data_IF_485077187701
#
_entry.id   IF_485077187701
#
_cell.length_a   1.000
_cell.length_b   1.000
_cell.length_c   1.000
_cell.angle_alpha   90.00
_cell.angle_beta   90.00
_cell.angle_gamma   90.00
#
_symmetry.space_group_name_H-M   'P 1'
#
loop_
_entity.id
_entity.type
_entity.pdbx_description
1 polymer ?
#
# COMPACT_ATOMS: atom_id res chain seq x y z
N UNK A 1 20.35 -1.37 -31.00
CA UNK A 1 19.64 -2.35 -31.94
C UNK A 1 19.77 -3.55 -31.74
N UNK A 2 18.92 -4.70 -31.62
CA UNK A 2 19.58 -6.12 -31.28
C UNK A 2 19.25 -6.53 -32.73
N UNK A 3 20.55 -7.36 -32.70
CA UNK A 3 20.93 -7.91 -34.08
C UNK A 3 20.88 -9.64 -33.69
N UNK A 4 19.91 -10.09 -34.32
CA UNK A 4 19.84 -11.83 -34.54
C UNK A 4 19.50 -12.37 -33.28
N UNK A 5 18.31 -12.51 -32.85
CA UNK A 5 18.01 -13.11 -32.19
C UNK A 5 17.75 -14.59 -32.70
N UNK A 6 18.67 -15.93 -33.13
CA UNK A 6 19.04 -16.92 -34.23
C UNK A 6 17.71 -18.04 -32.99
N UNK A 7 16.45 -17.40 -32.82
CA UNK A 7 15.14 -18.19 -32.00
C UNK A 7 14.68 -19.09 -33.16
N UNK A 8 14.28 -20.14 -33.00
CA UNK A 8 13.29 -20.73 -33.56
C UNK A 8 12.17 -20.99 -33.49
N UNK A 9 10.92 -20.47 -34.27
CA UNK A 9 9.70 -20.25 -33.94
C UNK A 9 8.81 -21.63 -33.70
N UNK A 10 7.74 -21.84 -33.45
CA UNK A 10 7.07 -22.93 -32.94
C UNK A 10 5.73 -22.71 -33.75
N UNK A 11 4.89 -23.63 -33.98
CA UNK A 11 3.90 -23.72 -34.49
C UNK A 11 2.90 -22.67 -33.81
N UNK A 12 2.16 -21.99 -34.43
CA UNK A 12 1.29 -20.59 -33.59
C UNK A 12 1.66 -19.50 -33.14
N UNK A 13 1.57 -19.13 -32.07
CA UNK A 13 2.06 -17.76 -31.43
C UNK A 13 3.25 -17.79 -30.47
N UNK A 14 4.20 -16.98 -31.02
CA UNK A 14 5.09 -16.65 -30.59
C UNK A 14 4.93 -15.69 -29.75
N UNK A 15 5.68 -15.53 -28.12
CA UNK A 15 5.90 -14.23 -27.66
C UNK A 15 7.50 -14.41 -27.57
N UNK A 16 7.74 -12.66 -27.65
CA UNK A 16 9.28 -12.17 -27.37
C UNK A 16 9.23 -11.26 -26.71
N UNK A 17 9.91 -10.83 -25.49
CA UNK A 17 10.42 -9.86 -24.44
C UNK A 17 11.74 -9.22 -24.84
N UNK A 18 11.66 -7.96 -25.00
CA UNK A 18 12.75 -6.93 -24.63
C UNK A 18 12.86 -6.63 -23.36
N UNK A 19 14.23 -7.26 -23.02
CA UNK A 19 14.99 -6.66 -21.71
C UNK A 19 15.57 -5.66 -21.85
N UNK A 20 16.12 -4.94 -21.18
CA UNK A 20 16.81 -3.44 -21.05
C UNK A 20 17.21 -3.79 -19.63
N UNK A 21 18.45 -3.57 -19.56
CA UNK A 21 19.39 -3.13 -18.36
C UNK A 21 20.07 -1.53 -18.16
N UNK A 22 19.49 -0.96 -17.17
CA UNK A 22 19.69 0.07 -17.32
C UNK A 22 21.38 0.86 -16.65
N UNK A 23 21.99 2.02 -17.41
CA UNK A 23 23.40 2.02 -16.76
C UNK A 23 22.92 2.42 -15.31
N UNK A 24 24.32 1.86 -14.22
CA UNK A 24 24.48 2.98 -13.24
C UNK A 24 24.30 4.19 -13.39
N UNK A 25 23.67 5.12 -12.87
CA UNK A 25 23.35 6.17 -12.54
C UNK A 25 22.78 7.28 -13.01
N UNK A 26 21.56 6.37 -14.04
CA UNK A 26 20.41 6.46 -15.04
C UNK A 26 19.70 7.57 -14.37
N UNK A 27 18.85 8.65 -14.68
CA UNK A 27 18.46 9.34 -13.95
C UNK A 27 16.60 8.95 -13.72
N UNK A 28 16.19 9.20 -12.45
CA UNK A 28 14.77 8.27 -12.25
C UNK A 28 13.93 9.62 -13.16
N UNK A 29 14.24 10.77 -13.63
CA UNK A 29 13.46 11.28 -14.48
C UNK A 29 13.32 10.99 -15.54
N UNK A 30 14.66 9.89 -16.67
CA UNK A 30 14.52 9.62 -17.94
C UNK A 30 13.43 8.12 -17.75
N UNK A 31 13.20 8.27 -19.25
CA UNK A 31 12.08 7.60 -19.78
C UNK A 31 12.71 6.52 -20.90
N UNK A 32 12.29 5.46 -21.23
CA UNK A 32 12.88 4.47 -21.81
C UNK A 32 11.50 3.89 -22.44
N UNK A 33 11.78 3.50 -23.84
CA UNK A 33 10.79 3.38 -24.81
C UNK A 33 11.61 2.21 -25.91
N UNK A 34 10.68 1.53 -26.28
CA UNK A 34 11.15 0.41 -27.38
C UNK A 34 9.96 0.34 -28.56
N UNK A 35 10.58 0.21 -29.90
CA UNK A 35 9.72 0.33 -31.20
C UNK A 35 10.52 -0.75 -31.82
N UNK A 36 9.57 -1.70 -32.53
CA UNK A 36 9.79 -2.57 -33.26
C UNK A 36 10.20 -1.80 -34.65
N UNK A 37 11.04 -2.02 -35.69
CA UNK A 37 10.84 -1.26 -36.94
C UNK A 37 10.53 -2.84 -37.86
N UNK A 38 11.56 -3.61 -37.81
CA UNK A 38 11.58 -4.88 -38.67
C UNK A 38 11.54 -5.62 -37.89
N UNK A 39 10.91 -7.15 -38.50
CA UNK A 39 11.06 -8.50 -38.16
C UNK A 39 11.34 -9.54 -39.36
N UNK A 40 12.35 -9.70 -39.40
CA UNK A 40 12.42 -10.65 -40.57
C UNK A 40 12.53 -12.34 -40.12
N UNK A 41 11.68 -13.20 -40.52
CA UNK A 41 12.10 -14.41 -40.67
C UNK A 41 12.82 -15.21 -41.80
N UNK A 42 13.78 -15.90 -41.62
CA UNK A 42 14.22 -16.65 -42.50
C UNK A 42 14.99 -15.33 -43.52
N UNK A 43 15.23 -14.49 -43.20
CA UNK A 43 15.70 -13.29 -43.97
C UNK A 43 15.05 -12.39 -44.76
N UNK A 44 13.68 -12.87 -44.37
CA UNK A 44 12.63 -12.65 -45.69
C UNK A 44 11.60 -11.33 -44.43
N UNK A 45 10.79 -10.15 -44.76
CA UNK A 45 10.89 -9.42 -43.98
C UNK A 45 9.13 -9.80 -43.94
N UNK A 46 9.00 -9.64 -42.23
CA UNK A 46 7.37 -10.27 -42.01
C UNK A 46 6.27 -9.41 -41.75
N UNK A 47 5.12 -9.29 -42.26
CA UNK A 47 4.34 -8.40 -42.10
C UNK A 47 3.87 -8.53 -41.10
N UNK A 48 4.35 -7.40 -40.24
CA UNK A 48 3.96 -6.56 -38.91
C UNK A 48 2.25 -6.26 -39.28
N UNK A 49 1.61 -6.30 -38.17
CA UNK A 49 0.87 -5.82 -37.31
C UNK A 49 0.99 -5.02 -35.85
N UNK A 50 1.42 -4.12 -35.88
CA UNK A 50 1.52 -3.16 -34.95
C UNK A 50 0.36 -2.90 -34.41
N UNK A 51 0.49 -3.17 -32.87
CA UNK A 51 -0.96 -2.84 -32.21
C UNK A 51 -0.43 -2.37 -30.83
N UNK A 52 0.66 -1.61 -31.04
CA UNK A 52 1.43 -1.04 -30.07
C UNK A 52 0.81 0.44 -30.18
N UNK A 53 0.18 0.93 -29.14
CA UNK A 53 -0.10 2.31 -29.04
C UNK A 53 0.81 3.24 -28.83
N UNK A 54 0.80 4.46 -30.41
CA UNK A 54 2.34 5.29 -30.32
C UNK A 54 2.21 5.62 -29.48
N UNK A 55 3.86 6.05 -29.24
CA UNK A 55 4.65 6.94 -27.86
C UNK A 55 4.67 6.10 -26.67
N UNK A 56 4.61 5.13 -26.42
CA UNK A 56 4.70 4.18 -24.96
C UNK A 56 5.85 4.84 -24.58
N UNK A 57 5.95 5.44 -23.07
CA UNK A 57 7.92 5.49 -22.46
C UNK A 57 7.33 5.20 -21.38
N UNK A 58 8.45 4.18 -20.70
CA UNK A 58 8.35 3.90 -19.22
C UNK A 58 9.22 4.95 -18.58
N UNK A 59 8.99 5.05 -17.44
CA UNK A 59 9.96 6.26 -16.54
C UNK A 59 11.13 5.33 -16.35
N UNK A 60 12.24 5.44 -15.75
CA UNK A 60 13.05 4.53 -15.15
C UNK A 60 13.24 4.53 -13.57
N UNK A 61 12.76 3.57 -13.05
CA UNK A 61 13.06 3.57 -11.70
C UNK A 61 13.47 2.58 -10.82
N UNK A 62 14.08 2.80 -9.69
CA UNK A 62 14.66 1.47 -8.73
C UNK A 62 14.22 0.34 -8.15
N UNK A 63 14.00 -0.71 -8.46
CA UNK A 63 12.85 -2.01 -7.54
C UNK A 63 13.64 -1.85 -6.59
N UNK A 64 12.89 -1.80 -5.08
CA UNK A 64 13.21 -1.77 -3.76
C UNK A 64 13.60 -3.27 -3.11
N UNK A 65 12.85 -4.10 -4.21
CA UNK A 65 12.88 -5.98 -3.44
C UNK A 65 12.71 -6.52 -4.91
N UNK A 66 12.64 -7.52 -5.65
CA UNK A 66 12.20 -8.51 -6.39
C UNK A 66 12.06 -9.60 -5.88
N UNK A 67 11.17 -10.24 -6.54
CA UNK A 67 11.20 -11.83 -6.14
C UNK A 67 12.38 -12.66 -6.39
N UNK A 68 12.52 -13.44 -5.20
CA UNK A 68 13.33 -14.26 -4.59
C UNK A 68 14.42 -13.32 -3.62
N UNK A 69 14.38 -12.28 -4.17
CA UNK A 69 15.56 -11.32 -2.90
C UNK A 69 15.04 -11.88 -1.31
N UNK A 70 16.14 -12.01 -0.24
CA UNK A 70 15.95 -12.49 1.25
C UNK A 70 15.03 -13.52 0.95
N UNK A 71 14.77 -14.24 0.10
CA UNK A 71 14.23 -15.95 0.55
C UNK A 71 12.93 -15.87 0.09
N UNK A 72 12.41 -14.48 -0.48
CA UNK A 72 10.88 -14.94 -0.80
C UNK A 72 10.50 -15.23 -1.92
N UNK A 73 9.23 -15.71 -1.80
CA UNK A 73 8.22 -15.34 -3.41
C UNK A 73 8.02 -14.06 -4.21
N UNK A 74 7.49 -13.32 -3.01
CA UNK A 74 6.60 -12.39 -3.50
C UNK A 74 6.58 -11.34 -2.50
N UNK A 75 7.03 -9.84 -2.92
CA UNK A 75 7.12 -9.09 -2.17
C UNK A 75 5.16 -7.85 -2.52
N UNK A 76 4.95 -7.56 -1.24
CA UNK A 76 3.65 -7.21 -2.19
C UNK A 76 3.11 -6.06 -0.92
N UNK A 77 1.58 -4.79 -1.25
CA UNK A 77 1.09 -3.93 -0.16
C UNK A 77 2.14 -3.29 0.02
N UNK A 78 2.34 -2.04 -0.59
CA UNK A 78 3.95 -1.39 -0.61
C UNK A 78 2.78 -0.35 0.18
N UNK A 79 4.04 0.55 1.10
CA UNK A 79 3.45 1.34 1.84
C UNK A 79 5.37 1.97 1.51
N UNK A 80 4.92 3.92 1.63
CA UNK A 80 5.98 4.81 1.72
C UNK A 80 6.10 5.95 2.28
N UNK A 81 6.94 6.41 3.35
CA UNK A 81 6.56 7.47 4.22
C UNK A 81 8.49 8.20 4.20
N UNK A 82 8.26 9.85 4.80
CA UNK A 82 9.57 10.06 4.38
C UNK A 82 9.52 10.89 5.82
N UNK A 83 10.84 10.43 6.63
CA UNK A 83 11.32 11.03 8.02
C UNK A 83 11.41 12.56 7.98
N UNK A 84 11.45 12.84 8.82
CA UNK A 84 11.96 14.56 9.57
C UNK A 84 13.65 14.97 8.60
N UNK A 85 14.13 13.75 8.52
CA UNK A 85 15.59 13.32 8.59
C UNK A 85 15.58 13.49 6.99
N UNK A 86 14.60 13.45 6.14
CA UNK A 86 14.48 13.07 4.32
C UNK A 86 14.78 11.56 4.35
N UNK A 87 14.66 10.69 5.57
CA UNK A 87 14.70 9.44 5.10
C UNK A 87 13.55 8.58 4.24
N UNK A 88 13.49 8.05 3.22
CA UNK A 88 12.68 7.44 2.56
C UNK A 88 12.33 5.81 3.14
N UNK A 89 11.38 5.68 3.71
CA UNK A 89 11.01 4.11 4.63
C UNK A 89 9.97 3.48 3.51
N UNK A 90 10.16 2.72 3.17
CA UNK A 90 9.35 1.74 1.98
C UNK A 90 9.12 0.47 2.66
N UNK A 91 8.05 0.02 3.07
CA UNK A 91 7.27 -0.94 3.96
C UNK A 91 6.52 -1.71 3.25
N UNK A 92 6.59 -3.60 3.28
CA UNK A 92 6.24 -4.16 2.24
C UNK A 92 5.73 -5.63 2.73
N UNK A 93 5.03 -6.12 2.50
CA UNK A 93 4.84 -7.66 3.05
C UNK A 93 6.01 -8.68 2.34
N UNK A 94 6.99 -9.38 3.54
CA UNK A 94 7.64 -10.43 2.90
C UNK A 94 6.61 -11.65 2.99
N UNK A 95 6.76 -12.40 1.44
CA UNK A 95 5.77 -13.53 1.16
C UNK A 95 6.23 -14.25 0.83
N UNK A 96 6.92 -15.57 1.50
CA UNK A 96 8.33 -16.43 1.63
C UNK A 96 7.64 -17.79 0.65
N UNK A 97 6.67 -17.79 1.03
CA UNK A 97 5.90 -19.38 0.24
C UNK A 97 5.65 -19.36 -1.17
N UNK A 98 4.24 -18.29 -0.96
CA UNK A 98 3.40 -17.57 -2.25
C UNK A 98 3.01 -15.99 -2.17
N UNK A 99 2.60 -15.83 -3.42
CA UNK A 99 1.90 -13.99 -3.51
C UNK A 99 0.75 -14.31 -2.59
N UNK A 100 -0.04 -15.01 -2.46
CA UNK A 100 -1.27 -15.02 -1.66
C UNK A 100 -1.57 -14.43 -0.27
N UNK A 101 -2.54 -13.82 -0.08
CA UNK A 101 -2.74 -13.34 0.82
C UNK A 101 -2.79 -13.70 2.26
N UNK A 102 -3.03 -13.01 3.55
CA UNK A 102 -3.00 -13.63 4.97
C UNK A 102 -3.39 -14.92 4.82
N UNK A 103 -4.01 -16.25 5.64
CA UNK A 103 -2.75 -17.04 6.43
C UNK A 103 -1.62 -17.14 5.54
N UNK A 104 -0.13 -17.22 5.37
CA UNK A 104 0.40 -17.72 5.10
C UNK A 104 1.86 -17.27 5.68
N UNK A 105 3.26 -17.64 5.96
CA UNK A 105 4.28 -17.39 6.24
C UNK A 105 4.50 -15.28 5.98
N UNK A 106 4.43 -15.05 6.58
CA UNK A 106 4.73 -13.36 5.82
C UNK A 106 4.97 -12.71 6.94
N UNK A 107 6.05 -11.48 6.81
CA UNK A 107 6.35 -10.74 7.85
C UNK A 107 6.60 -9.28 7.14
N UNK A 108 6.37 -8.30 7.98
CA UNK A 108 6.02 -6.90 7.08
C UNK A 108 7.94 -6.30 7.12
N UNK A 109 8.15 -6.82 6.22
CA UNK A 109 9.83 -6.10 5.46
C UNK A 109 10.15 -4.47 5.57
N UNK A 110 10.63 -3.98 5.64
CA UNK A 110 11.00 -2.34 5.58
C UNK A 110 12.92 -1.99 4.66
N UNK A 111 12.61 -1.04 3.89
CA UNK A 111 13.95 -1.13 3.75
C UNK A 111 13.83 0.51 3.59
N UNK A 112 15.34 1.21 3.92
CA UNK A 112 15.70 2.50 3.78
C UNK A 112 16.06 2.98 3.10
N UNK A 113 16.40 4.19 2.49
CA UNK A 113 16.90 4.92 1.39
C UNK A 113 17.53 6.14 2.42
N UNK A 114 18.33 6.97 1.98
CA UNK A 114 19.16 8.24 2.89
C UNK A 114 19.10 9.19 1.52
N UNK A 115 19.30 8.64 0.23
CA UNK A 115 19.65 9.46 -1.07
C UNK A 115 19.13 9.36 -2.15
N UNK A 116 17.75 9.68 -1.33
CA UNK A 116 16.37 10.42 -2.51
C UNK A 116 15.73 8.81 -3.29
N UNK A 117 16.07 7.76 -2.30
CA UNK A 117 15.45 6.13 -3.26
C UNK A 117 16.82 5.72 -4.46
N UNK A 118 17.86 6.06 -4.70
CA UNK A 118 18.94 5.88 -5.66
C UNK A 118 18.91 4.67 -5.56
N UNK A 119 19.91 4.18 -3.65
CA UNK A 119 19.98 2.71 -3.00
C UNK A 119 19.20 2.78 -2.01
N UNK A 120 18.93 1.47 -1.57
CA UNK A 120 17.93 0.98 -0.52
C UNK A 120 19.30 0.06 0.36
N UNK A 121 18.75 0.00 1.63
CA UNK A 121 19.71 -0.59 2.66
C UNK A 121 19.26 -1.77 2.55
N UNK A 122 19.93 -2.91 3.40
CA UNK A 122 19.20 -4.30 3.77
C UNK A 122 17.94 -4.17 4.64
N UNK A 123 17.15 -4.99 3.99
CA UNK A 123 15.67 -5.00 5.13
C UNK A 123 15.71 -5.17 5.86
N UNK A 124 14.65 -5.12 7.01
CA UNK A 124 14.51 -4.81 7.80
C UNK A 124 13.07 -5.99 8.30
N UNK A 125 12.90 -6.45 9.56
CA UNK A 125 11.38 -6.82 9.96
C UNK A 125 10.86 -6.09 11.08
N UNK A 126 10.29 -5.16 10.94
CA UNK A 126 9.59 -4.35 12.22
C UNK A 126 8.48 -5.25 12.89
N UNK A 127 7.95 -5.93 12.35
CA UNK A 127 6.77 -7.27 12.78
C UNK A 127 7.44 -8.27 11.68
N UNK A 128 7.51 -9.38 12.73
CA UNK A 128 8.02 -10.73 12.17
C UNK A 128 7.79 -11.70 13.27
N UNK A 129 6.89 -12.89 13.74
CA UNK A 129 6.18 -13.55 14.37
C UNK A 129 7.35 -14.72 14.62
N UNK A 130 7.26 -15.14 13.38
CA UNK A 130 8.34 -16.38 13.66
C UNK A 130 7.17 -17.71 13.90
N UNK A 131 7.83 -18.65 14.56
CA UNK A 131 7.64 -20.08 15.14
C UNK A 131 7.29 -19.07 16.65
N UNK A 132 5.56 -18.89 16.73
CA UNK A 132 5.01 -18.33 18.04
C UNK A 132 3.94 -19.44 18.63
N UNK A 133 4.10 -18.94 20.18
CA UNK A 133 2.65 -19.67 20.82
C UNK A 133 2.68 -21.44 20.40
N UNK A 134 3.78 -21.81 19.95
CA UNK A 134 3.87 -23.92 19.59
C UNK A 134 3.46 -23.73 18.22
N UNK A 135 3.33 -22.59 17.41
CA UNK A 135 2.90 -22.52 15.98
C UNK A 135 3.86 -22.65 14.96
N UNK A 136 4.04 -23.24 13.86
CA UNK A 136 4.88 -22.66 12.76
C UNK A 136 4.62 -21.29 12.31
N UNK A 137 6.07 -20.71 11.39
CA UNK A 137 5.91 -18.96 11.13
C UNK A 137 5.01 -18.93 9.70
N UNK A 138 4.58 -19.87 9.13
CA UNK A 138 3.27 -20.34 7.85
C UNK A 138 1.72 -20.40 9.03
N UNK A 139 1.86 -20.19 10.27
CA UNK A 139 0.32 -19.95 10.88
C UNK A 139 0.53 -18.60 11.76
N UNK A 140 1.44 -18.02 11.69
CA UNK A 140 1.90 -16.74 12.43
C UNK A 140 1.97 -15.59 11.44
N UNK A 141 1.75 -15.54 10.27
CA UNK A 141 1.60 -14.37 9.11
C UNK A 141 1.27 -13.11 9.84
N UNK A 142 1.96 -11.51 9.30
CA UNK A 142 1.96 -10.42 9.98
C UNK A 142 1.64 -9.89 8.84
N UNK A 143 0.89 -8.81 8.03
CA UNK A 143 0.92 -8.29 6.67
C UNK A 143 0.09 -7.38 6.92
N UNK A 144 -0.09 -6.91 5.32
CA UNK A 144 -0.82 -5.58 4.66
C UNK A 144 -0.33 -4.15 5.90
N UNK A 145 0.89 -3.86 5.67
CA UNK A 145 1.22 -2.84 6.44
C UNK A 145 1.00 -1.33 6.03
N UNK A 146 1.14 -0.58 7.03
CA UNK A 146 0.74 0.92 6.94
C UNK A 146 1.70 1.60 7.94
N UNK A 147 2.30 2.59 7.62
CA UNK A 147 3.56 3.39 7.95
C UNK A 147 3.39 4.89 8.40
N UNK A 148 3.38 5.27 9.23
CA UNK A 148 3.41 6.61 9.55
C UNK A 148 4.79 7.38 10.54
N UNK A 149 4.97 8.21 10.30
CA UNK A 149 6.09 9.68 10.80
C UNK A 149 5.39 9.85 11.54
N UNK A 150 5.69 10.45 12.57
CA UNK A 150 4.87 11.63 13.55
C UNK A 150 6.07 12.63 13.63
N UNK A 151 5.51 13.72 12.73
CA UNK A 151 6.38 14.27 12.02
C UNK A 151 6.98 15.62 13.47
N UNK A 152 6.34 15.39 14.39
CA UNK A 152 6.76 16.44 15.89
C UNK A 152 7.65 15.56 16.92
N UNK A 153 7.94 13.97 17.01
CA UNK A 153 8.74 13.73 17.32
C UNK A 153 10.09 12.81 16.67
N UNK A 154 9.40 12.63 15.39
CA UNK A 154 10.21 11.45 14.12
C UNK A 154 9.97 10.01 14.69
N UNK A 155 8.97 9.77 15.67
CA UNK A 155 9.05 8.20 15.33
C UNK A 155 8.22 7.93 14.70
N UNK A 156 8.78 6.73 14.12
CA UNK A 156 8.29 5.91 13.09
C UNK A 156 7.15 5.34 13.50
N UNK A 157 5.97 4.50 12.95
CA UNK A 157 5.11 3.39 13.06
C UNK A 157 4.64 2.43 11.87
N UNK A 158 4.95 1.64 12.63
CA UNK A 158 4.13 0.21 11.57
C UNK A 158 3.31 -0.55 12.28
N UNK A 159 2.37 -0.23 11.20
CA UNK A 159 0.46 -1.01 11.99
C UNK A 159 0.47 -2.40 10.97
N UNK A 160 0.31 -3.31 11.32
CA UNK A 160 0.26 -4.61 10.25
C UNK A 160 -1.33 -5.69 11.11
N UNK A 161 -2.04 -6.45 10.04
CA UNK A 161 -2.58 -7.26 10.78
C UNK A 161 -1.72 -8.91 11.31
N UNK A 162 -1.93 -9.41 12.33
CA UNK A 162 -1.10 -10.57 12.95
C UNK A 162 -2.10 -11.90 13.18
N UNK A 163 -2.02 -13.00 12.08
CA UNK A 163 -3.43 -14.00 12.17
C UNK A 163 -2.17 -15.30 13.12
N UNK A 164 -2.91 -15.79 14.14
CA UNK A 164 -2.90 -17.02 15.19
C UNK A 164 -3.33 -18.11 14.74
N UNK A 165 -3.06 -19.21 14.15
CA UNK A 165 -3.66 -20.41 14.17
C UNK A 165 -4.56 -20.15 12.65
N UNK A 166 -5.89 -20.08 13.25
CA UNK A 166 -7.08 -19.56 11.92
C UNK A 166 -6.75 -20.81 10.86
N UNK A 167 -5.90 -21.88 10.32
CA UNK A 167 -5.58 -22.89 9.92
C UNK A 167 -5.09 -21.92 8.52
N UNK A 168 -5.32 -23.16 7.13
CA UNK A 168 -4.69 -22.61 6.06
C UNK A 168 -5.52 -21.24 4.87
N UNK A 169 -6.86 -21.09 5.99
CA UNK A 169 -7.78 -20.44 4.89
C UNK A 169 -7.63 -18.61 5.49
N UNK A 170 -7.80 -18.01 4.45
CA UNK A 170 -7.55 -16.09 4.25
C UNK A 170 -8.20 -15.70 5.39
N UNK A 171 -7.08 -14.68 6.39
CA UNK A 171 -8.13 -13.92 7.49
C UNK A 171 -8.97 -13.91 6.79
N UNK A 172 -9.33 -13.39 6.22
CA UNK A 172 -10.47 -12.36 5.71
C UNK A 172 -11.92 -13.40 5.98
N UNK A 173 -11.86 -14.60 5.81
CA UNK A 173 -12.72 -15.39 6.07
C UNK A 173 -12.57 -16.48 7.20
N UNK A 174 -11.20 -16.42 7.94
CA UNK A 174 -11.02 -17.36 9.08
C UNK A 174 -11.21 -16.73 9.90
N UNK A 175 -11.05 -15.21 10.11
CA UNK A 175 -11.02 -14.30 11.66
C UNK A 175 -12.64 -14.33 11.83
N UNK A 176 -12.75 -14.49 13.05
CA UNK A 176 -13.92 -14.60 13.57
C UNK A 176 -14.45 -13.37 14.91
N UNK A 177 -15.40 -13.01 15.19
CA UNK A 177 -15.61 -12.27 16.86
C UNK A 177 -15.03 -12.82 17.72
N UNK A 178 -14.76 -11.65 18.55
CA UNK A 178 -13.73 -11.91 19.94
C UNK A 178 -12.64 -11.19 19.69
N UNK A 179 -12.14 -11.60 21.03
CA UNK A 179 -10.61 -10.82 21.31
C UNK A 179 -9.43 -11.78 21.55
N UNK A 180 -9.66 -13.01 21.18
CA UNK A 180 -8.80 -14.17 21.59
C UNK A 180 -7.94 -14.70 20.17
N UNK A 181 -6.24 -14.67 20.51
CA UNK A 181 -6.32 -14.56 19.49
C UNK A 181 -5.76 -15.78 18.43
N UNK A 182 -6.33 -17.15 18.82
CA UNK A 182 -6.59 -17.69 18.37
C UNK A 182 -7.53 -18.50 17.18
N UNK A 183 -8.39 -17.22 17.41
CA UNK A 183 -9.64 -16.92 16.77
C UNK A 183 -10.05 -15.91 15.54
N UNK A 184 -9.62 -14.63 16.45
CA UNK A 184 -9.30 -13.33 15.81
C UNK A 184 -8.02 -12.48 15.31
N UNK A 185 -7.66 -12.29 14.02
CA UNK A 185 -6.49 -11.26 14.43
C UNK A 185 -6.58 -10.45 14.86
N UNK A 186 -5.49 -10.17 15.35
CA UNK A 186 -4.99 -9.07 16.27
C UNK A 186 -4.56 -7.61 15.03
N UNK A 187 -4.60 -6.87 15.84
CA UNK A 187 -3.69 -5.34 15.06
C UNK A 187 -2.50 -4.99 16.00
N UNK A 188 -1.36 -5.39 15.41
CA UNK A 188 -0.44 -5.01 16.40
C UNK A 188 0.73 -3.83 15.44
N UNK A 189 0.98 -3.02 16.73
CA UNK A 189 2.26 -1.95 16.40
C UNK A 189 3.44 -2.25 16.40
N UNK A 190 4.72 -1.54 15.70
CA UNK A 190 6.02 -1.55 16.22
C UNK A 190 6.28 -0.25 15.67
N UNK A 191 7.60 0.63 16.83
CA UNK A 191 8.04 2.19 16.58
C UNK A 191 9.40 1.85 16.17
N UNK A 192 9.60 2.78 15.47
CA UNK A 192 11.47 3.39 15.71
C UNK A 192 11.55 5.01 16.00
N UNK A 193 12.40 4.76 16.90
CA UNK A 193 13.10 6.14 17.44
C UNK A 193 14.13 6.67 16.51
N UNK A 194 14.47 5.77 16.02
CA UNK A 194 15.99 6.13 15.31
C UNK A 194 16.55 5.79 13.86
N UNK A 195 15.11 6.43 13.29
CA UNK A 195 14.95 6.66 11.56
C UNK A 195 14.99 5.41 11.26
N UNK A 196 14.09 4.69 11.71
CA UNK A 196 13.76 3.20 10.81
C UNK A 196 14.89 2.23 10.89
N UNK A 197 15.61 2.86 12.01
CA UNK A 197 17.37 1.63 12.00
C UNK A 197 16.86 0.42 13.03
N UNK A 198 16.24 0.87 14.31
CA UNK A 198 15.67 -0.53 14.93
C UNK A 198 13.88 -0.36 15.53
N UNK A 199 13.93 -0.93 15.74
CA UNK A 199 12.21 -1.61 15.77
C UNK A 199 11.86 -2.13 17.37
N UNK A 200 11.02 -1.71 17.77
CA UNK A 200 10.45 -2.07 19.15
C UNK A 200 9.74 -3.15 18.78
N UNK A 201 9.58 -4.05 20.19
CA UNK A 201 9.20 -5.87 19.89
C UNK A 201 7.85 -5.26 19.60
N UNK A 202 6.56 -6.17 19.00
CA UNK A 202 5.03 -5.99 18.90
C UNK A 202 4.15 -5.34 19.86
N UNK A 203 3.72 -4.34 19.78
CA UNK A 203 2.68 -4.32 20.73
C UNK A 203 1.11 -4.07 20.30
N UNK A 204 0.43 -5.00 20.71
CA UNK A 204 -0.93 -5.89 20.54
C UNK A 204 -1.66 -4.76 21.13
N UNK A 205 -2.74 -3.84 20.22
CA UNK A 205 -3.87 -3.10 20.15
C UNK A 205 -5.12 -3.16 20.16
N UNK A 206 -5.27 -4.68 19.76
CA UNK A 206 -6.59 -5.09 19.31
C UNK A 206 -7.64 -5.00 20.09
N UNK A 207 -7.01 -4.95 22.08
CA UNK A 207 -8.24 -4.60 23.27
C UNK A 207 -8.58 -3.10 23.09
N UNK A 208 -7.35 -2.41 22.55
CA UNK A 208 -8.06 -0.99 22.57
C UNK A 208 -8.70 -0.03 21.48
N UNK A 209 -8.87 -1.47 20.40
CA UNK A 209 -9.51 -0.78 19.24
C UNK A 209 -10.61 -1.63 18.29
N UNK A 210 -10.49 -2.87 18.86
CA UNK A 210 -11.22 -3.78 18.13
C UNK A 210 -12.82 -4.03 19.21
N UNK A 211 -13.78 -3.58 18.16
CA UNK A 211 -15.31 -4.11 18.84
C UNK A 211 -15.03 -5.75 18.91
N UNK A 212 -15.86 -6.20 19.76
CA UNK A 212 -15.55 -7.99 20.18
C UNK A 212 -16.73 -8.61 19.21
N UNK A 213 -17.89 -7.70 18.77
CA UNK A 213 -18.53 -8.04 17.26
C UNK A 213 -17.91 -8.28 16.12
N UNK A 214 -16.72 -7.35 15.74
CA UNK A 214 -16.23 -7.33 14.66
C UNK A 214 -15.59 -9.09 13.89
N UNK A 215 -15.67 -9.60 12.99
CA UNK A 215 -15.16 -10.68 12.60
C UNK A 215 -13.33 -10.02 12.53
N UNK A 216 -13.05 -9.34 11.24
CA UNK A 216 -11.64 -8.51 10.93
C UNK A 216 -11.42 -7.14 11.85
N UNK A 217 -10.82 -6.78 12.14
CA UNK A 217 -9.84 -5.33 12.12
C UNK A 217 -8.49 -5.52 11.60
N UNK A 218 -8.58 -4.69 10.39
CA UNK A 218 -7.24 -4.66 10.16
C UNK A 218 -7.05 -2.53 9.83
N UNK A 219 -5.93 -2.37 9.74
CA UNK A 219 -5.10 -0.87 8.94
C UNK A 219 -5.69 -0.82 7.41
N UNK A 220 -6.03 0.71 7.09
CA UNK A 220 -5.73 0.89 5.47
C UNK A 220 -4.29 0.45 5.43
N UNK A 221 -3.94 -0.45 4.24
CA UNK A 221 -2.70 -0.46 3.68
C UNK A 221 -1.71 0.52 3.25
N UNK A 222 -0.32 1.00 3.05
CA UNK A 222 0.00 2.19 2.90
C UNK A 222 0.99 3.11 3.67
N UNK A 223 -0.19 4.14 3.82
CA UNK A 223 0.28 5.27 5.02
C UNK A 223 -0.56 5.78 6.04
N UNK A 224 -0.44 6.32 7.03
CA UNK A 224 -1.13 6.77 7.96
C UNK A 224 -0.55 8.23 7.76
N UNK A 225 -1.09 9.38 8.86
CA UNK A 225 -0.86 10.95 8.77
C UNK A 225 -0.58 11.36 10.24
N UNK A 226 0.26 12.41 10.34
CA UNK A 226 0.35 13.31 11.65
C UNK A 226 -0.22 14.55 11.76
N UNK A 227 -1.51 14.66 11.88
CA UNK A 227 -2.06 15.92 12.10
C UNK A 227 -1.26 17.35 12.16
N UNK A 228 -1.79 18.37 11.70
CA UNK A 228 -1.12 19.76 12.39
C UNK A 228 -0.86 19.81 13.70
N UNK A 229 -1.80 19.24 14.82
CA UNK A 229 -2.11 19.41 15.68
C UNK A 229 -1.26 18.28 16.62
N UNK A 230 -0.84 17.49 16.08
CA UNK A 230 0.15 16.09 16.14
C UNK A 230 -0.97 15.17 16.32
N UNK A 231 -2.17 14.84 16.00
CA UNK A 231 -2.76 13.61 16.05
C UNK A 231 -2.56 12.40 15.20
N UNK A 232 -2.01 11.57 15.55
CA UNK A 232 -1.87 9.97 14.69
C UNK A 232 -2.52 9.33 13.91
N UNK A 233 -3.46 9.68 12.65
CA UNK A 233 -4.02 8.87 12.27
C UNK A 233 -3.47 7.61 11.19
N UNK A 234 -4.20 6.54 11.39
CA UNK A 234 -4.24 5.36 10.36
C UNK A 234 -5.57 5.05 9.78
N UNK A 235 -5.72 4.90 8.15
CA UNK A 235 -7.35 4.62 7.40
C UNK A 235 -6.96 3.29 8.20
N UNK A 236 -8.23 2.59 8.34
CA UNK A 236 -8.81 1.45 8.74
C UNK A 236 -10.19 0.87 8.25
N UNK A 237 -9.77 -0.31 8.13
CA UNK A 237 -11.16 -1.25 7.54
C UNK A 237 -11.47 -2.46 8.68
N UNK A 238 -12.89 -2.86 8.46
CA UNK A 238 -13.53 -4.04 9.66
C UNK A 238 -14.74 -4.86 8.95
N UNK A 239 -14.39 -5.45 9.46
CA UNK A 239 -15.84 -6.62 9.02
C UNK A 239 -16.56 -6.79 9.98
N UNK A 240 -17.69 -5.95 10.31
CA UNK A 240 -18.89 -6.26 11.47
C UNK A 240 -19.70 -7.47 11.58
N UNK A 241 -20.54 -6.99 12.37
CA UNK A 241 -21.07 -8.13 12.89
C UNK A 241 -22.29 -8.93 11.78
N UNK A 242 -22.20 -8.31 10.78
CA UNK A 242 -23.18 -8.97 9.92
C UNK A 242 -22.31 -9.37 8.31
N UNK A 243 -21.27 -9.68 8.81
CA UNK A 243 -19.88 -9.70 7.57
C UNK A 243 -19.69 -8.69 6.72
N UNK A 244 -20.08 -7.03 6.52
CA UNK A 244 -20.46 -6.43 5.60
C UNK A 244 -18.56 -5.55 6.00
N UNK A 245 -18.02 -5.30 5.16
CA UNK A 245 -16.66 -4.23 5.23
C UNK A 245 -17.35 -3.26 5.38
N UNK A 246 -16.66 -2.31 6.39
CA UNK A 246 -16.67 -0.91 6.64
C UNK A 246 -15.40 -0.21 7.03
N UNK A 247 -14.96 1.14 6.54
CA UNK A 247 -13.94 1.64 6.32
C UNK A 247 -13.99 3.03 7.00
N UNK A 248 -12.98 3.05 8.10
CA UNK A 248 -13.00 4.25 8.60
C UNK A 248 -11.53 5.03 9.30
N UNK A 249 -11.12 5.47 10.39
CA UNK A 249 -9.49 5.60 10.90
C UNK A 249 -9.81 5.63 12.16
N UNK A 250 -8.49 5.35 12.97
CA UNK A 250 -7.93 5.04 14.05
C UNK A 250 -7.32 6.01 14.49
N UNK A 251 -7.06 6.44 15.83
CA UNK A 251 -6.41 7.52 16.06
C UNK A 251 -5.64 7.74 17.52
N UNK A 252 -4.59 8.65 17.32
CA UNK A 252 -3.84 8.44 19.02
C UNK A 252 -3.50 10.00 19.38
N UNK A 253 -4.54 10.63 20.47
CA UNK A 253 -3.71 12.10 20.39
C UNK A 253 -2.55 12.45 21.43
N UNK A 254 -2.14 10.97 21.96
CA UNK A 254 -1.00 10.65 23.35
C UNK A 254 0.39 10.48 22.03
N UNK A 255 0.45 10.20 21.47
CA UNK A 255 1.83 9.76 20.40
C UNK A 255 1.91 8.38 20.25
N UNK A 256 1.13 7.70 20.24
CA UNK A 256 0.39 6.49 20.13
C UNK A 256 0.73 5.50 21.36
N UNK A 257 0.73 6.24 22.70
CA UNK A 257 0.09 5.05 23.75
C UNK A 257 -1.15 4.78 23.73
N UNK A 258 -2.39 5.62 23.44
CA UNK A 258 -3.46 4.63 23.14
C UNK A 258 -3.53 5.14 22.03
N UNK A 259 -5.12 4.23 21.27
CA UNK A 259 -5.38 4.26 20.29
C UNK A 259 -7.15 3.80 20.41
N UNK A 260 -7.78 5.18 19.14
CA UNK A 260 -9.33 4.53 18.83
C UNK A 260 -9.42 5.01 17.49
N UNK A 261 -10.55 4.44 17.58
CA UNK A 261 -11.92 3.43 17.06
C UNK A 261 -13.44 4.57 17.49
N UNK A 262 -13.85 5.74 16.11
CA UNK A 262 -15.05 5.63 16.20
C UNK A 262 -15.83 5.10 15.25
N UNK A 263 -16.78 5.98 14.40
CA UNK A 263 -18.05 5.40 13.27
C UNK A 263 -17.07 4.91 11.82
N UNK A 264 -17.75 4.33 11.64
CA UNK A 264 -17.16 4.28 10.00
C UNK A 264 -17.87 5.27 9.25
N UNK A 265 -16.73 5.54 7.81
CA UNK A 265 -17.28 6.55 7.53
C UNK A 265 -18.25 5.82 6.02
N UNK A 266 -18.14 4.64 5.46
CA UNK A 266 -18.76 4.45 4.50
C UNK A 266 -19.17 2.40 4.63
N UNK A 267 -20.18 1.93 4.58
CA UNK A 267 -20.61 0.47 4.38
C UNK A 267 -20.26 0.30 3.31
N UNK A 268 -19.59 -1.23 2.93
CA UNK A 268 -19.39 -2.20 1.89
C UNK A 268 -18.32 -1.34 1.31
N UNK A 269 -17.17 -0.61 1.93
CA UNK A 269 -15.77 -0.45 1.46
C UNK A 269 -15.07 -0.96 2.58
N UNK A 270 -13.53 -1.09 1.85
CA UNK A 270 -12.28 -1.51 2.01
C UNK A 270 -11.07 -0.40 1.94
N UNK A 271 -9.93 -0.99 1.89
CA UNK A 271 -8.76 -0.03 2.21
C UNK A 271 -9.02 0.99 1.62
N UNK A 272 -8.42 1.88 2.42
CA UNK A 272 -8.62 3.13 2.40
C UNK A 272 -7.29 4.53 2.85
N UNK A 273 -7.37 5.36 2.12
CA UNK A 273 -5.76 6.56 2.53
C UNK A 273 -6.47 7.40 3.01
N UNK A 274 -5.76 8.55 3.76
CA UNK A 274 -6.62 9.45 4.67
C UNK A 274 -5.86 10.47 4.53
N UNK A 275 -5.97 12.10 4.53
CA UNK A 275 -5.69 12.90 4.19
C UNK A 275 -6.02 14.23 5.06
N UNK A 276 -5.35 15.03 5.56
CA UNK A 276 -6.10 16.30 6.52
C UNK A 276 -5.81 17.56 5.66
N UNK A 277 -6.89 17.58 4.58
CA UNK A 277 -7.28 18.86 3.63
C UNK A 277 -7.30 19.35 4.09
N UNK A 278 -8.05 20.58 5.05
CA UNK A 278 -7.73 21.87 6.15
C UNK A 278 -7.34 21.55 7.82
N UNK A 279 -7.21 22.69 8.10
CA UNK A 279 -6.79 22.42 9.92
C UNK A 279 -7.81 21.40 11.02
N UNK A 280 -7.36 19.93 11.01
CA UNK A 280 -8.58 19.15 11.88
C UNK A 280 -9.44 18.99 10.58
N UNK A 281 -9.70 18.73 9.58
CA UNK A 281 -10.74 18.07 8.52
C UNK A 281 -9.73 16.86 7.92
N UNK A 282 -10.04 15.95 8.37
CA UNK A 282 -10.07 14.76 7.37
C UNK A 282 -10.38 14.29 6.44
N UNK A 283 -9.99 13.68 4.77
CA UNK A 283 -10.53 13.62 4.06
C UNK A 283 -10.11 11.78 3.99
N UNK A 284 -11.28 10.73 3.93
CA UNK A 284 -10.81 9.31 3.74
C UNK A 284 -11.92 9.20 2.09
N UNK A 285 -10.43 8.65 1.43
CA UNK A 285 -10.36 8.24 0.49
C UNK A 285 -10.31 6.27 0.44
N UNK A 286 -11.94 6.00 -0.06
CA UNK A 286 -12.00 4.69 0.40
C UNK A 286 -12.30 3.42 -1.07
N UNK A 287 -12.12 2.47 -1.26
CA UNK A 287 -12.34 1.52 -1.38
C UNK A 287 -13.40 0.85 -1.76
N UNK A 288 -14.25 1.19 -2.81
CA UNK A 288 -15.66 0.92 -2.58
C UNK A 288 -16.42 -0.26 -3.69
N UNK A 289 -16.28 -1.31 -2.68
CA UNK A 289 -17.12 -2.58 -3.21
C UNK A 289 -17.79 -2.73 -4.40
N UNK A 290 -18.87 -1.78 -4.25
CA UNK A 290 -19.73 -1.83 -5.57
C UNK A 290 -19.12 -1.51 -6.85
N UNK A 291 -17.32 -1.09 -7.02
CA UNK A 291 -16.95 -0.42 -8.09
C UNK A 291 -17.81 0.45 -9.12
N UNK A 292 -16.63 0.87 -9.58
CA UNK A 292 -16.79 2.43 -10.88
C UNK A 292 -16.24 3.07 -10.15
N UNK A 293 -16.06 3.91 -9.07
CA UNK A 293 -15.59 4.69 -8.26
C UNK A 293 -15.83 4.92 -6.81
N UNK A 294 -14.63 5.36 -6.64
CA UNK A 294 -13.79 5.46 -5.28
C UNK A 294 -15.08 6.31 -4.39
N UNK A 295 -15.04 5.94 -3.22
CA UNK A 295 -16.13 6.71 -2.37
C UNK A 295 -15.27 7.73 -1.59
N UNK A 296 -15.57 8.91 -1.07
CA UNK A 296 -14.82 9.41 -0.55
C UNK A 296 -16.04 10.22 0.53
N UNK A 297 -15.04 10.46 2.30
CA UNK A 297 -16.11 11.34 3.19
C UNK A 297 -15.24 12.01 4.18
N UNK A 298 -15.64 13.31 4.36
CA UNK A 298 -14.53 13.82 5.67
C UNK A 298 -15.47 13.91 6.94
N UNK A 299 -14.74 13.99 8.23
CA UNK A 299 -14.92 14.28 9.68
C UNK A 299 -13.98 15.76 10.35
N UNK A 300 -15.15 15.88 10.90
CA UNK A 300 -14.10 17.00 11.38
C UNK A 300 -14.18 17.03 13.05
N UNK A 301 -14.29 15.34 13.12
CA UNK A 301 -14.23 15.37 14.57
C UNK A 301 -14.01 13.50 15.10
N UNK A 302 -12.45 13.16 14.52
CA UNK A 302 -12.06 12.13 13.98
C UNK A 302 -12.51 11.12 14.02
N UNK A 303 -14.04 11.07 13.44
CA UNK A 303 -14.54 9.72 12.24
C UNK A 303 -16.24 9.85 13.58
N UNK A 304 -16.30 10.51 14.64
CA UNK A 304 -17.45 10.41 15.15
C UNK A 304 -18.68 10.62 14.32
N UNK A 305 -18.58 11.85 13.53
CA UNK A 305 -19.56 11.71 12.34
C UNK A 305 -18.65 11.89 11.04
N UNK A 306 -19.77 11.50 9.50
CA UNK A 306 -18.94 11.57 8.83
C UNK A 306 -20.08 12.29 7.77
N UNK A 307 -19.35 13.35 6.78
CA UNK A 307 -19.50 13.43 5.67
C UNK A 307 -19.54 12.94 4.30
N UNK A 308 -20.69 12.77 3.83
CA UNK A 308 -20.14 12.45 2.21
C UNK A 308 -19.71 13.47 1.21
N UNK A 309 -18.58 13.36 0.97
CA UNK A 309 -18.15 14.35 -0.22
C UNK A 309 -18.37 14.65 -1.78
N UNK A 310 -18.96 16.01 -2.13
CA UNK A 310 -19.93 15.84 -3.32
C UNK A 310 -18.52 15.29 -4.68
N UNK A 311 -17.44 14.31 -4.20
CA UNK A 311 -16.67 13.75 -5.96
C UNK A 311 -16.89 12.46 -5.33
N UNK A 312 -17.35 12.05 -4.14
CA UNK A 312 -18.06 10.41 -3.74
C UNK A 312 -18.76 9.84 -4.80
N UNK A 313 -17.85 8.65 -5.37
CA UNK A 313 -18.92 7.91 -6.27
C UNK A 313 -18.69 8.31 -7.57
N UNK A 314 -18.01 9.48 -7.72
CA UNK A 314 -18.64 10.47 -9.18
C UNK A 314 -17.05 10.90 -9.68
N UNK A 315 -16.24 11.12 -9.09
CA UNK A 315 -14.57 11.76 -9.81
C UNK A 315 -13.89 10.92 -10.10
N UNK A 316 -13.62 10.28 -9.32
CA UNK A 316 -12.47 9.00 -9.27
C UNK A 316 -12.44 7.59 -9.62
N UNK A 317 -12.47 7.28 -10.98
CA UNK A 317 -12.69 5.85 -11.26
C UNK A 317 -12.11 4.51 -10.43
N UNK A 318 -12.37 3.59 -10.67
CA UNK A 318 -11.25 2.81 -9.94
C UNK A 318 -12.25 1.37 -9.84
N UNK A 319 -10.94 0.03 -10.55
CA UNK A 319 -11.56 -0.94 -10.67
C UNK A 319 -11.72 -1.99 -9.20
N UNK A 320 -12.28 -1.44 -8.46
CA UNK A 320 -11.89 -1.91 -6.70
C UNK A 320 -10.43 -2.48 -6.46
N UNK A 321 -10.20 -1.39 -6.21
CA UNK A 321 -8.36 -1.73 -6.07
C UNK A 321 -7.76 -1.00 -5.09
N UNK A 322 -6.82 -1.16 -4.45
CA UNK A 322 -6.24 0.03 -3.75
C UNK A 322 -5.62 1.45 -4.30
N UNK A 323 -5.23 2.57 -3.55
CA UNK A 323 -5.12 3.32 -4.57
C UNK A 323 -4.24 4.55 -2.72
N UNK A 324 -3.55 5.54 -3.48
CA UNK A 324 -2.71 6.92 -2.81
C UNK A 324 -2.82 7.80 -2.85
N UNK A 325 -3.35 8.64 -1.84
CA UNK A 325 -3.67 9.97 -1.26
C UNK A 325 -2.73 10.78 -0.50
N UNK A 326 -2.02 11.89 -1.13
CA UNK A 326 -1.34 12.80 -0.28
C UNK A 326 -1.65 14.17 -0.54
N UNK A 327 -1.46 14.15 0.89
CA UNK A 327 -1.40 16.31 0.77
C UNK A 327 -0.01 16.76 0.85
N UNK A 328 0.21 17.89 0.03
CA UNK A 328 1.11 18.21 -0.57
C UNK A 328 0.91 19.94 0.12
N UNK A 329 1.74 20.33 0.83
CA UNK A 329 1.42 21.71 0.74
C UNK A 329 2.05 22.80 -0.52
N UNK A 330 1.84 23.99 -0.18
CA UNK A 330 1.73 25.26 -1.09
C UNK A 330 3.73 24.97 -0.63
N UNK A 331 4.24 25.08 0.22
CA UNK A 331 5.64 25.37 0.07
C UNK A 331 6.51 24.15 -0.42
N UNK A 332 6.11 23.42 -0.67
CA UNK A 332 6.54 21.95 -0.64
C UNK A 332 6.12 21.48 -2.39
N UNK A 333 6.13 22.11 -3.16
CA UNK A 333 5.58 22.21 -4.56
C UNK A 333 5.70 23.13 -5.45
N UNK A 334 5.89 23.40 -6.54
CA UNK A 334 6.22 24.06 -7.89
C UNK A 334 5.11 24.81 -8.12
N UNK A 335 4.14 24.46 -7.87
CA UNK A 335 2.53 25.36 -7.98
C UNK A 335 2.04 26.40 -6.79
N UNK A 336 2.72 26.12 -5.68
CA UNK A 336 2.58 27.37 -4.67
C UNK A 336 0.62 27.31 -3.98
N UNK A 337 0.79 26.09 -4.08
CA UNK A 337 -1.13 25.97 -3.81
C UNK A 337 -0.74 24.52 -3.37
N UNK A 338 -1.99 24.56 -2.08
CA UNK A 338 -1.98 23.00 -0.81
C UNK A 338 -2.83 22.15 -2.18
N UNK A 339 -2.31 20.93 -2.59
CA UNK A 339 -2.60 19.82 -3.16
C UNK A 339 -2.78 18.62 -3.09
N UNK A 340 -4.00 17.78 -3.53
CA UNK A 340 -3.81 16.31 -3.04
C UNK A 340 -3.44 15.70 -4.49
N UNK A 341 -2.62 14.52 -4.36
CA UNK A 341 -2.44 13.98 -5.29
C UNK A 341 -2.82 12.49 -4.58
N UNK A 342 -3.67 12.21 -6.00
CA UNK A 342 -4.26 10.68 -6.15
C UNK A 342 -3.82 9.96 -6.93
N UNK A 343 -3.36 8.64 -6.78
CA UNK A 343 -2.73 7.69 -7.38
C UNK A 343 -3.76 6.25 -7.40
N UNK A 344 -3.82 5.83 -8.68
CA UNK A 344 -4.34 4.44 -8.45
C UNK A 344 -4.33 4.29 -9.96
N UNK A 345 -5.24 3.17 -10.61
CA UNK A 345 -5.67 2.81 -11.59
C UNK A 345 -6.86 3.20 -12.10
N UNK A 346 -6.67 4.40 -12.90
CA UNK A 346 -8.00 5.16 -13.46
C UNK A 346 -8.58 4.43 -14.56
N UNK A 347 -9.36 2.86 -14.60
CA UNK A 347 -10.12 2.22 -15.16
C UNK A 347 -11.02 1.78 -14.22
N UNK A 348 -12.22 1.31 -15.02
CA UNK A 348 -13.40 0.97 -14.02
C UNK A 348 -13.44 -0.86 -14.20
N UNK A 349 -12.26 -1.18 -15.24
CA UNK A 349 -12.21 -2.66 -15.07
C UNK A 349 -10.52 -2.74 -15.47
N UNK A 350 -10.10 -4.02 -14.46
CA UNK A 350 -8.52 -3.96 -14.52
C UNK A 350 -8.10 -3.06 -14.24
N UNK A 351 -6.44 -3.71 -13.91
CA UNK A 351 -5.69 -2.84 -13.02
C UNK A 351 -4.88 -1.69 -13.81
N UNK A 352 -5.06 -1.64 -14.67
CA UNK A 352 -4.03 -0.84 -15.70
C UNK A 352 -4.19 0.86 -15.62
N UNK A 353 -3.53 1.61 -16.37
CA UNK A 353 -3.30 3.18 -16.65
C UNK A 353 -3.51 3.77 -15.19
N UNK A 354 -2.40 3.51 -14.66
CA UNK A 354 -2.04 3.98 -13.48
C UNK A 354 -1.88 5.36 -13.78
N UNK A 355 -2.54 6.48 -13.54
CA UNK A 355 -2.83 7.79 -13.19
C UNK A 355 -2.71 8.72 -11.49
N UNK A 356 -1.52 9.66 -11.57
CA UNK A 356 -1.86 10.91 -10.72
C UNK A 356 -2.05 11.90 -11.16
N UNK A 357 -3.73 11.98 -10.11
CA UNK A 357 -4.62 13.14 -10.35
C UNK A 357 -4.06 13.97 -9.45
N UNK A 358 -4.26 15.25 -9.67
CA UNK A 358 -4.03 16.66 -8.90
C UNK A 358 -5.19 17.57 -8.84
N UNK A 359 -5.44 17.58 -7.36
CA UNK A 359 -6.71 18.25 -6.95
C UNK A 359 -6.40 19.85 -6.61
N UNK A 360 -6.41 20.85 -6.34
CA UNK A 360 -6.66 21.85 -5.98
C UNK A 360 -7.54 22.67 -5.27
N UNK A 361 -8.65 21.82 -5.04
CA UNK A 361 -9.84 22.12 -4.67
C UNK A 361 -10.67 20.91 -3.42
N UNK A 362 -9.59 20.05 -3.26
CA UNK A 362 -10.00 19.15 -2.51
C UNK A 362 -10.51 18.13 -2.93
N UNK A 363 -10.47 17.29 -4.34
CA UNK A 363 -11.04 16.80 -5.22
C UNK A 363 -12.85 16.79 -5.71
#
# INVERSE_FOLDING_TARGET
MIRNANQKLFPGINYFWISLQMKPGASLLDKVSAKIVTVKVDNKEALMHTVSPENIAHRVGVGVRHAGDDGSAAFRIPGLATTNKGTLLGVYDVRYNSSVDLQEHVDVGLSRSVDGGKTWEKMRLPLAFGETGGLPAAQNGVGDPSILVDTKTNTTWVVAAWTHGMGNQRAWWSSYPGMDMNHTAQLVLSKSTDDGKTWSEPINITDQVKDPSWYFLLQGPGRGITMQDGTLVFPIQFIDSTRVPNAGIMYSKDRGETWKIHNYARTNTTEAQVAEVEPGVLMLNMRDNRGGSRAVATTKDLGKTWTEHPSSRKALQEPVCMASLISVKAADNTLNKDILLFSNPNTVKGRHHITITVSYTHL
#
